data_IF_369945951112
#
_entry.id   IF_369945951112
#
_cell.length_a   1.000
_cell.length_b   1.000
_cell.length_c   1.000
_cell.angle_alpha   90.00
_cell.angle_beta   90.00
_cell.angle_gamma   90.00
#
_symmetry.space_group_name_H-M   'P 1'
#
loop_
_entity.id
_entity.type
_entity.pdbx_description
1 polymer ?
#
# COMPACT_ATOMS: atom_id res chain seq x y z
N UNK A 1 12.01 -7.58 4.09
CA UNK A 1 10.96 -7.24 4.83
C UNK A 1 10.64 -5.66 5.08
N UNK A 2 9.59 -4.91 5.22
CA UNK A 2 9.35 -3.69 5.68
C UNK A 2 8.53 -4.04 6.74
N UNK A 3 8.92 -2.92 7.77
CA UNK A 3 8.44 -2.56 8.82
C UNK A 3 7.95 -0.98 8.97
N UNK A 4 6.51 -0.73 9.15
CA UNK A 4 6.20 0.85 8.84
C UNK A 4 4.81 1.42 10.15
N UNK A 5 5.69 1.68 11.15
CA UNK A 5 4.88 2.07 12.07
C UNK A 5 3.40 2.74 11.34
N UNK A 6 2.29 2.43 12.54
CA UNK A 6 0.97 2.99 11.82
C UNK A 6 0.86 3.84 12.70
N UNK A 7 0.50 5.23 12.69
CA UNK A 7 0.36 6.33 13.22
C UNK A 7 1.08 6.69 15.10
N UNK A 8 2.73 6.72 14.57
CA UNK A 8 3.64 6.56 15.80
C UNK A 8 3.47 8.29 16.39
N UNK A 9 3.58 7.71 17.98
CA UNK A 9 3.42 9.22 18.48
C UNK A 9 5.26 10.01 18.44
N UNK A 10 5.78 9.91 17.41
CA UNK A 10 7.21 10.89 16.81
C UNK A 10 6.58 10.78 15.64
N UNK A 11 7.40 12.31 15.09
CA UNK A 11 7.38 12.76 13.49
C UNK A 11 8.96 11.91 13.15
N UNK A 12 9.51 11.30 13.31
CA UNK A 12 10.94 10.65 13.19
C UNK A 12 10.84 9.16 13.04
N UNK A 13 9.91 8.71 13.00
CA UNK A 13 9.42 7.05 12.54
C UNK A 13 9.30 7.39 11.12
N UNK A 14 9.63 6.49 10.47
CA UNK A 14 9.96 6.17 9.01
C UNK A 14 9.97 4.64 9.00
N UNK A 15 9.23 4.41 7.48
CA UNK A 15 9.32 2.86 6.90
C UNK A 15 10.81 2.03 7.14
N UNK A 16 10.94 0.95 7.43
CA UNK A 16 12.53 0.62 7.47
C UNK A 16 12.40 -0.78 6.70
N UNK A 17 13.30 -0.88 5.61
CA UNK A 17 13.30 -2.07 4.32
C UNK A 17 14.88 -2.39 5.55
N UNK A 18 14.16 -4.03 5.28
CA UNK A 18 15.34 -4.57 6.23
C UNK A 18 15.57 -5.69 5.70
N UNK A 19 16.79 -6.43 5.34
CA UNK A 19 17.36 -7.81 4.64
C UNK A 19 16.32 -9.03 4.78
N UNK A 20 16.32 -9.78 3.82
CA UNK A 20 15.38 -11.33 3.90
C UNK A 20 15.70 -11.94 4.66
N UNK A 21 16.97 -12.41 5.35
CA UNK A 21 17.25 -13.05 6.44
C UNK A 21 17.25 -12.28 8.02
N UNK A 22 16.58 -11.35 8.18
CA UNK A 22 16.57 -10.33 9.30
C UNK A 22 15.07 -11.20 9.94
N UNK A 23 15.47 -11.46 11.40
CA UNK A 23 14.49 -11.57 12.22
C UNK A 23 14.36 -10.71 13.12
N UNK A 24 12.95 -9.87 13.41
CA UNK A 24 12.75 -8.80 13.97
C UNK A 24 11.44 -9.43 14.83
N UNK A 25 11.72 -8.88 15.90
CA UNK A 25 11.04 -9.54 17.25
C UNK A 25 10.36 -7.96 18.07
N UNK A 26 9.34 -8.15 17.94
CA UNK A 26 8.14 -7.17 18.17
C UNK A 26 7.70 -7.39 19.79
N UNK A 27 7.97 -6.98 20.71
CA UNK A 27 7.80 -6.96 22.57
C UNK A 27 6.89 -6.24 22.77
N UNK A 28 5.52 -6.13 23.65
CA UNK A 28 5.21 -5.44 24.48
C UNK A 28 5.76 -5.33 25.75
N UNK A 29 5.69 -3.84 25.60
CA UNK A 29 6.99 -3.34 26.55
C UNK A 29 6.29 -4.04 28.03
N UNK A 30 6.81 -4.76 29.06
CA UNK A 30 6.89 -4.64 30.28
C UNK A 30 6.01 -3.85 31.50
N UNK A 31 5.87 -2.46 30.75
CA UNK A 31 4.96 -1.07 31.88
C UNK A 31 3.95 -0.53 30.79
N UNK A 32 3.70 -1.41 29.90
CA UNK A 32 2.16 -1.05 28.76
C UNK A 32 1.50 -1.06 29.85
N UNK A 33 0.50 -0.12 29.59
CA UNK A 33 -0.70 0.08 30.29
C UNK A 33 -2.07 -0.85 29.46
N UNK A 34 -1.46 -1.41 28.24
CA UNK A 34 -2.52 -1.72 27.13
C UNK A 34 -1.50 -3.31 26.73
N UNK A 35 -2.75 -3.93 26.08
CA UNK A 35 -2.52 -5.64 25.49
C UNK A 35 -2.42 -4.92 24.06
N UNK A 36 -1.52 -5.82 23.52
CA UNK A 36 -1.34 -5.81 21.64
C UNK A 36 -2.58 -6.89 21.19
N UNK A 37 -3.04 -6.82 19.41
CA UNK A 37 -3.53 -7.78 19.25
C UNK A 37 -2.67 -8.15 17.86
N UNK A 38 -2.37 -9.35 17.97
CA UNK A 38 -1.54 -9.67 16.50
C UNK A 38 -2.46 -9.62 15.20
N UNK A 39 -2.62 -9.36 13.81
CA UNK A 39 -3.59 -10.06 13.05
C UNK A 39 -2.52 -10.37 11.85
N UNK A 40 -2.55 -11.88 11.53
CA UNK A 40 -1.69 -11.85 10.01
C UNK A 40 -2.85 -12.19 8.58
N UNK A 41 -2.42 -11.79 7.88
CA UNK A 41 -3.69 -11.59 6.34
C UNK A 41 -4.64 -10.94 6.96
N UNK A 42 -5.12 -9.77 7.93
CA UNK A 42 -6.35 -9.71 8.57
C UNK A 42 -7.05 -10.24 9.26
N UNK A 43 -6.56 -11.47 9.86
CA UNK A 43 -6.95 -12.79 10.80
C UNK A 43 -6.74 -12.69 12.00
N UNK A 44 -7.25 -12.13 13.22
CA UNK A 44 -7.03 -12.13 14.38
C UNK A 44 -6.29 -13.87 14.91
N UNK A 45 -4.82 -13.43 15.57
CA UNK A 45 -4.13 -14.00 15.67
C UNK A 45 -4.16 -14.01 17.09
N UNK A 46 -4.45 -13.42 17.77
CA UNK A 46 -4.64 -13.50 19.09
C UNK A 46 -3.79 -12.13 20.08
N UNK A 47 -4.16 -12.28 21.06
CA UNK A 47 -3.81 -11.25 22.19
C UNK A 47 -2.54 -11.11 22.76
N UNK A 48 -1.45 -10.27 22.86
CA UNK A 48 -0.07 -10.33 23.60
C UNK A 48 -0.28 -9.66 25.08
N UNK A 49 0.07 -9.97 25.95
CA UNK A 49 0.21 -9.75 27.16
C UNK A 49 1.77 -8.84 27.26
N UNK A 50 1.85 -8.22 28.61
CA UNK A 50 3.10 -7.49 29.04
C UNK A 50 4.48 -8.17 28.56
N UNK A 51 5.19 -8.30 27.86
CA UNK A 51 6.68 -8.94 27.78
C UNK A 51 6.58 -10.29 27.10
N UNK A 52 5.37 -10.35 26.35
CA UNK A 52 5.11 -11.36 25.11
C UNK A 52 5.25 -10.67 23.96
N UNK A 53 5.86 -11.05 22.73
CA UNK A 53 6.29 -10.72 21.92
C UNK A 53 5.94 -11.87 20.58
N UNK A 54 5.56 -11.37 19.49
CA UNK A 54 6.03 -12.01 18.21
C UNK A 54 7.36 -11.75 17.38
N UNK A 55 7.63 -13.02 16.60
CA UNK A 55 8.99 -12.96 15.58
C UNK A 55 8.41 -12.94 14.45
N UNK A 56 8.51 -12.55 13.64
CA UNK A 56 8.92 -12.55 12.35
C UNK A 56 10.11 -12.76 11.54
N UNK A 57 9.52 -13.61 10.54
CA UNK A 57 10.88 -14.09 9.98
C UNK A 57 10.55 -14.63 8.04
N UNK A 58 11.42 -14.42 7.41
CA UNK A 58 10.80 -15.46 6.11
C UNK A 58 10.62 -16.50 6.33
N UNK A 59 9.69 -17.71 5.76
CA UNK A 59 9.30 -18.78 5.70
C UNK A 59 10.42 -19.20 4.41
N UNK A 60 10.74 -20.47 5.05
CA UNK A 60 11.40 -21.43 4.20
C UNK A 60 10.43 -22.01 3.37
N UNK A 61 8.80 -21.54 3.18
CA UNK A 61 8.20 -22.59 2.26
C UNK A 61 7.48 -20.96 1.63
N UNK A 62 7.76 -20.62 0.16
CA UNK A 62 7.18 -19.85 -0.61
C UNK A 62 5.76 -19.99 -0.75
N UNK A 63 5.12 -19.05 -1.32
CA UNK A 63 4.02 -18.86 -2.25
C UNK A 63 4.39 -18.74 -3.68
N UNK A 64 3.66 -20.03 -4.22
CA UNK A 64 3.81 -20.12 -5.62
C UNK A 64 2.90 -19.19 -6.54
N UNK A 65 2.77 -17.96 -7.23
CA UNK A 65 2.62 -17.22 -7.75
C UNK A 65 2.23 -17.23 -9.37
N UNK A 66 1.33 -17.23 -9.92
CA UNK A 66 1.21 -17.53 -11.60
C UNK A 66 0.88 -16.24 -11.70
N UNK A 67 2.14 -15.82 -12.76
CA UNK A 67 2.01 -14.41 -13.66
C UNK A 67 1.70 -14.65 -15.31
N UNK A 68 1.18 -13.73 -15.61
CA UNK A 68 0.70 -13.51 -17.28
C UNK A 68 1.62 -13.13 -18.17
N UNK A 69 2.90 -12.37 -17.49
CA UNK A 69 3.70 -11.71 -18.25
C UNK A 69 5.08 -11.72 -17.80
N UNK A 70 6.21 -10.85 -18.11
CA UNK A 70 7.00 -10.47 -17.33
C UNK A 70 7.06 -9.90 -16.08
N UNK A 71 7.55 -10.35 -15.33
CA UNK A 71 7.18 -10.11 -14.04
C UNK A 71 7.31 -8.33 -13.55
N UNK A 72 8.74 -7.73 -14.19
CA UNK A 72 8.34 -6.61 -14.19
C UNK A 72 7.85 -5.48 -14.70
N UNK A 73 7.44 -6.09 -15.86
CA UNK A 73 6.81 -4.86 -16.69
C UNK A 73 5.50 -4.98 -16.43
N UNK A 74 4.86 -6.84 -15.92
CA UNK A 74 3.77 -6.74 -15.29
C UNK A 74 3.14 -5.53 -14.38
N UNK A 75 4.18 -5.83 -12.85
CA UNK A 75 3.76 -5.57 -11.78
C UNK A 75 3.72 -3.47 -11.89
N UNK A 76 4.68 -3.00 -12.85
CA UNK A 76 4.70 -1.85 -13.26
C UNK A 76 3.25 -0.83 -13.65
N UNK A 77 2.82 -2.27 -14.74
CA UNK A 77 1.60 -1.76 -15.65
C UNK A 77 0.14 -1.66 -14.54
N UNK A 78 0.10 -2.99 -13.64
CA UNK A 78 -1.19 -3.03 -12.94
C UNK A 78 -1.26 -1.94 -11.72
N UNK A 79 -0.29 -1.63 -10.80
CA UNK A 79 0.14 -0.92 -10.31
C UNK A 79 -0.49 0.75 -10.30
N UNK A 80 -0.02 1.38 -11.66
CA UNK A 80 -0.41 2.71 -12.52
C UNK A 80 -1.94 2.98 -12.96
N UNK A 81 -2.51 1.21 -13.13
CA UNK A 81 -3.85 0.80 -13.90
C UNK A 81 -4.96 1.10 -12.82
N UNK A 82 -4.29 0.62 -11.60
CA UNK A 82 -5.10 0.58 -10.05
C UNK A 82 -5.21 1.70 -9.27
N UNK A 83 -4.14 2.29 -9.35
CA UNK A 83 -3.38 3.69 -8.66
C UNK A 83 -3.94 4.87 -9.41
N UNK A 84 -3.84 5.01 -10.57
CA UNK A 84 -3.90 5.99 -11.80
C UNK A 84 -3.46 7.14 -11.06
N UNK A 85 -2.11 7.47 -10.02
CA UNK A 85 -1.19 8.44 -10.10
C UNK A 85 -1.09 9.29 -10.97
N UNK A 86 -1.40 10.98 -10.82
CA UNK A 86 -1.19 11.89 -11.89
C UNK A 86 -1.70 11.76 -13.08
N UNK A 87 -3.11 11.16 -13.06
CA UNK A 87 -4.21 10.98 -14.32
C UNK A 87 -4.78 12.56 -14.08
N UNK A 88 -5.35 13.07 -15.02
CA UNK A 88 -5.70 14.47 -15.11
C UNK A 88 -7.30 13.82 -15.29
N UNK A 89 -8.14 14.37 -14.22
CA UNK A 89 -9.56 14.26 -14.55
C UNK A 89 -10.11 14.55 -16.02
N UNK A 90 -10.02 14.11 -17.21
CA UNK A 90 -10.98 14.20 -18.19
C UNK A 90 -12.55 14.04 -18.09
N UNK A 91 -12.79 15.45 -18.24
CA UNK A 91 -13.85 16.16 -18.02
C UNK A 91 -14.39 15.95 -19.31
N UNK A 92 -15.94 15.24 -19.65
CA UNK A 92 -16.15 15.06 -21.03
C UNK A 92 -17.16 16.23 -21.58
N UNK A 93 -16.59 17.45 -21.47
CA UNK A 93 -17.07 18.83 -22.24
C UNK A 93 -16.03 19.36 -23.54
N UNK A 94 -16.13 18.22 -24.36
CA UNK A 94 -15.79 18.69 -25.90
C UNK A 94 -17.55 19.23 -26.05
N UNK A 95 -17.76 20.58 -25.54
CA UNK A 95 -18.72 21.48 -26.09
C UNK A 95 -19.33 20.67 -27.42
N UNK A 96 -20.14 20.47 -27.94
CA UNK A 96 -20.72 20.27 -29.20
C UNK A 96 -21.14 21.65 -30.04
N UNK A 97 -21.07 22.58 -28.95
CA UNK A 97 -21.61 23.80 -29.36
C UNK A 97 -19.93 24.68 -29.07
N UNK A 98 -19.21 24.81 -30.31
CA UNK A 98 -18.21 26.00 -30.14
C UNK A 98 -19.20 26.73 -31.26
N UNK A 99 -19.18 27.63 -31.44
CA UNK A 99 -19.84 28.82 -32.15
C UNK A 99 -19.29 28.69 -33.38
N UNK A 100 -19.52 28.10 -34.30
CA UNK A 100 -19.11 28.05 -35.61
C UNK A 100 -20.58 28.89 -36.43
N UNK A 101 -21.27 29.62 -36.60
CA UNK A 101 -22.30 30.23 -37.54
C UNK A 101 -21.62 30.85 -38.99
N UNK A 102 -21.39 30.09 -39.97
CA UNK A 102 -21.00 31.23 -41.02
C UNK A 102 -22.73 31.15 -41.99
N UNK A 103 -23.72 31.70 -41.65
CA UNK A 103 -24.07 32.17 -42.52
C UNK A 103 -24.89 34.01 -42.00
N UNK A 104 -23.73 34.79 -42.11
CA UNK A 104 -24.05 36.31 -41.90
C UNK A 104 -23.18 37.06 -42.91
N UNK A 105 -22.91 36.72 -44.08
CA UNK A 105 -22.56 37.57 -45.18
C UNK A 105 -23.23 36.70 -45.82
N UNK A 106 -24.40 37.68 -46.71
CA UNK A 106 -24.99 37.91 -47.84
C UNK A 106 -26.50 38.80 -47.61
N UNK A 107 -26.35 40.23 -48.50
CA UNK A 107 -27.59 41.26 -48.03
C UNK A 107 -27.68 42.07 -46.68
#
# INVERSE_FOLDING_TARGET
MIVSPVCPRSLSFRPLILPSSSVVKLQVHRKSRGRATAYMDGRDCGELLQGEYIEVRKSPYPLMCVNRDDLAAGWALDINQLLQFNRTFSYPHDTPFSDDDPTSREE
#
